data_IF_806227969713
#
_entry.id   IF_806227969713
#
_cell.length_a   1.000
_cell.length_b   1.000
_cell.length_c   1.000
_cell.angle_alpha   90.00
_cell.angle_beta   90.00
_cell.angle_gamma   90.00
#
_symmetry.space_group_name_H-M   'P 1'
#
loop_
_entity.id
_entity.type
_entity.pdbx_description
1 polymer ?
#
# COMPACT_ATOMS: atom_id res chain seq x y z
N UNK A 1 18.80 8.81 -10.28
CA UNK A 1 19.83 8.53 -11.56
C UNK A 1 18.43 7.52 -12.45
N UNK A 2 18.15 6.92 -11.42
CA UNK A 2 16.90 5.74 -11.61
C UNK A 2 15.49 6.14 -11.50
N UNK A 3 15.16 6.71 -10.65
CA UNK A 3 13.50 7.14 -10.79
C UNK A 3 13.19 8.03 -11.79
N UNK A 4 13.94 9.09 -12.43
CA UNK A 4 13.82 9.89 -13.76
C UNK A 4 14.01 8.71 -14.81
N UNK A 5 14.51 7.59 -15.17
CA UNK A 5 15.00 6.08 -16.14
C UNK A 5 13.40 5.66 -15.74
N UNK A 6 12.87 5.32 -14.93
CA UNK A 6 11.80 4.24 -14.74
C UNK A 6 10.44 5.16 -14.80
N UNK A 7 10.47 6.49 -14.93
CA UNK A 7 9.11 7.52 -15.38
C UNK A 7 9.52 7.72 -16.84
N UNK A 8 10.44 7.49 -17.72
CA UNK A 8 10.61 7.73 -18.99
C UNK A 8 10.60 6.13 -19.70
N UNK A 9 10.63 5.17 -18.88
CA UNK A 9 10.29 3.68 -19.56
C UNK A 9 8.85 3.49 -19.43
N UNK A 10 8.16 3.98 -18.11
CA UNK A 10 6.78 4.11 -17.80
C UNK A 10 5.66 4.66 -18.96
N UNK A 11 6.92 5.94 -19.31
CA UNK A 11 5.90 6.69 -20.01
C UNK A 11 5.59 6.21 -21.60
N UNK A 12 7.03 5.56 -22.19
CA UNK A 12 7.38 4.85 -23.72
C UNK A 12 5.91 3.67 -23.18
N UNK A 13 5.94 2.83 -22.36
CA UNK A 13 5.28 1.25 -22.26
C UNK A 13 3.94 2.15 -22.57
N UNK A 14 3.65 3.28 -22.01
CA UNK A 14 2.03 3.69 -21.80
C UNK A 14 1.60 4.02 -22.90
N UNK A 15 2.53 4.93 -23.75
CA UNK A 15 2.50 5.63 -25.26
C UNK A 15 2.31 4.29 -26.23
N UNK A 16 3.26 3.01 -25.77
CA UNK A 16 3.50 2.04 -26.85
C UNK A 16 1.31 1.06 -26.60
N UNK A 17 1.33 1.31 -25.43
CA UNK A 17 0.03 0.38 -25.25
C UNK A 17 -1.15 1.54 -25.74
N UNK A 18 -1.10 2.45 -25.23
CA UNK A 18 -2.42 3.53 -26.21
C UNK A 18 -2.49 3.81 -27.86
N UNK A 19 -1.15 3.90 -28.68
CA UNK A 19 -0.59 4.15 -29.71
C UNK A 19 -1.39 2.06 -29.93
N UNK A 20 -1.38 1.22 -29.72
CA UNK A 20 -1.67 0.10 -30.43
C UNK A 20 -3.65 -0.52 -29.78
N UNK A 21 -4.00 0.19 -28.41
CA UNK A 21 -5.25 0.37 -28.78
C UNK A 21 -5.91 1.34 -29.66
N UNK A 22 -5.36 2.65 -29.77
CA UNK A 22 -6.25 3.62 -31.25
C UNK A 22 -5.68 2.94 -32.69
N UNK A 23 -4.88 2.49 -32.34
CA UNK A 23 -4.82 1.01 -34.18
C UNK A 23 -5.63 0.50 -34.01
N UNK A 24 -6.01 -0.61 -32.70
CA UNK A 24 -6.91 -1.88 -32.82
C UNK A 24 -8.51 -1.56 -32.30
N UNK A 25 -8.69 -0.41 -32.15
CA UNK A 25 -10.19 0.34 -31.30
C UNK A 25 -10.38 1.42 -31.90
N UNK A 26 -10.30 2.01 -32.93
CA UNK A 26 -10.78 3.32 -33.72
C UNK A 26 -11.89 4.07 -32.97
N UNK A 27 -12.06 4.35 -31.78
CA UNK A 27 -13.61 4.99 -31.13
C UNK A 27 -13.88 4.55 -30.18
N UNK A 28 -12.96 3.07 -29.70
CA UNK A 28 -13.64 2.54 -28.04
C UNK A 28 -12.22 2.48 -27.50
N UNK A 29 -12.35 2.38 -26.21
CA UNK A 29 -11.19 1.36 -25.90
C UNK A 29 -11.65 0.50 -25.54
N UNK A 30 -10.19 -0.86 -25.44
CA UNK A 30 -9.94 -2.13 -24.86
C UNK A 30 -10.40 -2.33 -23.69
N UNK A 31 -11.63 -1.65 -22.79
CA UNK A 31 -12.03 -1.51 -21.39
C UNK A 31 -12.13 -3.29 -20.58
N UNK A 32 -11.97 -3.34 -19.18
CA UNK A 32 -12.06 -4.82 -18.86
C UNK A 32 -13.40 -5.18 -19.22
N UNK A 33 -14.46 -4.57 -19.56
CA UNK A 33 -15.76 -5.20 -20.04
C UNK A 33 -15.82 -5.74 -21.50
N UNK A 34 -15.16 -4.90 -22.12
CA UNK A 34 -14.87 -5.69 -23.78
C UNK A 34 -13.99 -7.12 -23.87
N UNK A 35 -13.12 -7.00 -22.72
CA UNK A 35 -12.30 -8.31 -22.16
C UNK A 35 -13.03 -9.52 -22.12
N UNK A 36 -15.03 -9.64 -22.07
CA UNK A 36 -15.72 -10.62 -21.29
C UNK A 36 -16.81 -11.05 -22.90
N UNK A 37 -16.38 -10.09 -23.98
CA UNK A 37 -16.99 -10.53 -25.12
C UNK A 37 -16.67 -11.94 -25.75
N UNK A 38 -17.95 -12.60 -26.54
CA UNK A 38 -17.01 -13.71 -27.15
C UNK A 38 -15.83 -13.46 -28.53
N UNK A 39 -14.85 -13.24 -28.65
CA UNK A 39 -13.68 -13.61 -29.23
C UNK A 39 -13.98 -12.66 -30.71
N UNK A 40 -14.98 -13.84 -31.66
CA UNK A 40 -15.53 -13.74 -32.57
C UNK A 40 -16.70 -11.74 -32.78
N UNK A 41 -16.77 -12.06 -31.61
CA UNK A 41 -17.64 -10.68 -31.48
C UNK A 41 -16.77 -9.07 -31.37
N UNK A 42 -15.38 -9.74 -31.03
CA UNK A 42 -14.53 -8.42 -31.01
C UNK A 42 -13.51 -8.35 -31.88
N UNK A 43 -13.61 -9.13 -32.85
CA UNK A 43 -12.56 -9.21 -34.01
C UNK A 43 -11.30 -8.92 -33.51
N UNK A 44 -10.75 -9.42 -32.56
CA UNK A 44 -9.61 -10.08 -32.31
C UNK A 44 -9.00 -10.95 -32.23
N UNK A 45 -8.24 -10.69 -32.84
CA UNK A 45 -7.25 -12.56 -32.83
C UNK A 45 -6.11 -12.93 -31.47
N UNK A 46 -5.76 -14.45 -31.11
CA UNK A 46 -5.35 -14.28 -30.01
C UNK A 46 -3.73 -14.23 -29.96
N UNK A 47 -3.58 -13.38 -31.18
CA UNK A 47 -2.21 -12.74 -31.52
C UNK A 47 -2.36 -11.26 -30.60
N UNK A 48 -3.31 -10.52 -31.31
CA UNK A 48 -3.54 -9.30 -30.46
C UNK A 48 -3.92 -9.24 -29.26
N UNK A 49 -4.70 -10.26 -28.52
CA UNK A 49 -4.71 -10.55 -27.29
C UNK A 49 -2.79 -10.86 -26.18
N UNK A 50 -2.66 -11.22 -26.81
CA UNK A 50 -0.95 -11.74 -26.12
C UNK A 50 -0.41 -10.50 -26.22
N UNK A 51 -0.28 -10.07 -27.25
CA UNK A 51 0.43 -8.31 -27.40
C UNK A 51 -0.63 -7.90 -26.68
N UNK A 52 -1.45 -7.44 -26.39
CA UNK A 52 -1.90 -6.71 -25.57
C UNK A 52 -1.64 -6.48 -23.98
N UNK A 53 -1.89 -8.46 -23.69
CA UNK A 53 -0.83 -8.61 -22.23
C UNK A 53 -0.11 -8.21 -21.79
N UNK A 54 1.12 -8.20 -22.82
CA UNK A 54 2.59 -8.21 -22.92
C UNK A 54 2.95 -6.49 -22.64
N UNK A 55 2.12 -5.79 -23.37
CA UNK A 55 2.18 -4.31 -23.52
C UNK A 55 1.63 -3.71 -21.87
N UNK A 56 0.43 -4.56 -21.51
CA UNK A 56 0.00 -4.13 -20.37
C UNK A 56 0.72 -4.76 -18.90
N UNK A 57 0.99 -6.09 -19.14
CA UNK A 57 2.33 -6.63 -18.21
C UNK A 57 3.40 -5.46 -18.21
N UNK A 58 4.37 -4.72 -19.19
CA UNK A 58 5.07 -3.56 -19.31
C UNK A 58 4.85 -2.89 -18.47
N UNK A 59 3.61 -2.35 -18.92
CA UNK A 59 3.25 -0.35 -17.73
C UNK A 59 3.47 -1.25 -16.87
N UNK A 60 2.60 -2.19 -15.86
CA UNK A 60 2.29 -2.72 -14.83
C UNK A 60 4.10 -3.25 -13.92
N UNK A 61 5.01 -3.72 -14.68
CA UNK A 61 6.47 -3.79 -14.32
C UNK A 61 7.04 -2.12 -14.17
N UNK A 62 6.19 -1.62 -15.12
CA UNK A 62 7.31 -0.35 -14.57
C UNK A 62 6.84 0.51 -13.43
N UNK A 63 5.32 0.52 -13.38
CA UNK A 63 4.70 1.42 -12.54
C UNK A 63 5.37 0.94 -11.20
N UNK A 64 5.49 -0.75 -11.15
CA UNK A 64 6.06 -1.24 -9.74
C UNK A 64 7.56 -1.12 -9.71
N UNK A 65 8.49 -1.21 -10.37
CA UNK A 65 9.75 -0.24 -10.57
C UNK A 65 9.54 1.18 -10.05
N UNK A 66 9.01 1.94 -10.75
CA UNK A 66 9.03 3.73 -10.10
C UNK A 66 8.42 3.85 -9.08
N UNK A 67 7.45 3.33 -8.14
CA UNK A 67 6.75 2.95 -6.81
C UNK A 67 7.27 2.44 -5.98
N UNK A 68 8.41 1.32 -6.42
CA UNK A 68 9.69 0.95 -5.60
C UNK A 68 10.96 1.72 -5.57
N UNK A 69 10.85 2.70 -6.42
CA UNK A 69 11.94 3.49 -6.44
C UNK A 69 11.78 4.30 -5.32
N UNK A 70 10.91 4.98 -5.57
CA UNK A 70 10.09 6.26 -5.05
C UNK A 70 9.83 6.39 -3.12
N UNK A 71 9.75 4.49 -3.23
CA UNK A 71 9.60 4.16 -1.59
C UNK A 71 10.82 4.01 -0.87
N UNK A 72 11.87 3.48 -2.09
CA UNK A 72 13.04 3.56 -1.15
C UNK A 72 13.84 4.80 -0.93
N UNK A 73 13.31 6.19 -2.25
CA UNK A 73 13.75 7.24 -1.36
C UNK A 73 13.21 8.24 -0.31
N UNK A 74 12.43 7.90 -0.26
CA UNK A 74 11.55 8.16 1.05
C UNK A 74 11.37 7.71 1.94
N UNK A 75 11.78 6.00 1.87
CA UNK A 75 12.14 4.69 3.30
C UNK A 75 12.74 5.80 4.28
N UNK A 76 14.01 6.26 3.94
CA UNK A 76 14.58 6.95 5.59
C UNK A 76 14.01 7.65 6.25
N UNK A 77 13.55 8.81 5.45
CA UNK A 77 12.85 9.80 6.07
C UNK A 77 11.67 9.33 6.67
N UNK A 78 10.73 7.98 6.20
CA UNK A 78 9.81 7.32 7.08
C UNK A 78 9.99 6.61 8.12
N UNK A 79 11.52 6.02 7.73
CA UNK A 79 11.96 5.54 9.27
C UNK A 79 12.45 6.59 10.32
N UNK A 80 12.77 7.42 10.14
CA UNK A 80 13.13 8.70 11.06
C UNK A 80 11.92 9.33 11.30
N UNK A 81 10.50 9.52 10.79
CA UNK A 81 9.26 10.38 11.71
C UNK A 81 9.28 9.03 12.10
N UNK A 82 8.84 7.73 12.02
CA UNK A 82 8.30 6.33 13.17
C UNK A 82 9.56 6.81 14.35
N UNK A 83 10.82 6.66 14.31
CA UNK A 83 11.59 6.65 15.01
C UNK A 83 11.26 7.95 16.45
N UNK A 84 11.29 8.96 15.47
CA UNK A 84 10.89 10.22 16.45
C UNK A 84 9.84 10.03 17.09
N UNK A 85 7.80 10.04 16.21
CA UNK A 85 7.17 9.11 16.97
C UNK A 85 6.99 8.40 18.14
N UNK A 86 7.88 7.18 17.87
CA UNK A 86 7.94 6.58 19.00
C UNK A 86 9.15 7.20 20.16
N UNK A 87 9.84 7.66 20.02
CA UNK A 87 10.62 8.49 21.22
C UNK A 87 9.39 9.16 21.87
N UNK A 88 8.93 10.37 20.75
CA UNK A 88 7.63 11.25 21.43
C UNK A 88 6.78 10.84 22.38
N UNK A 89 6.25 9.38 21.82
CA UNK A 89 5.09 8.59 22.93
C UNK A 89 5.40 8.83 24.75
N UNK A 90 4.31 8.98 25.23
CA UNK A 90 4.05 9.10 26.37
C UNK A 90 2.92 8.24 26.25
N UNK A 91 2.66 7.23 26.75
CA UNK A 91 1.24 6.77 27.47
C UNK A 91 0.74 7.43 28.20
N UNK A 92 1.29 7.03 29.76
CA UNK A 92 1.46 8.01 30.69
C UNK A 92 0.46 9.16 30.69
N UNK A 93 1.89 10.02 30.08
CA UNK A 93 1.21 11.13 30.28
C UNK A 93 -0.29 11.52 29.19
N UNK A 94 -0.64 10.29 28.30
CA UNK A 94 -1.40 10.98 27.40
C UNK A 94 -2.64 10.10 28.05
N UNK A 95 -2.90 8.65 28.75
CA UNK A 95 -3.81 8.53 29.23
C UNK A 95 -3.71 7.64 30.73
N UNK A 96 -2.92 8.16 31.36
CA UNK A 96 -2.57 7.78 32.76
C UNK A 96 -3.56 7.75 33.84
N UNK A 97 -4.65 7.97 33.77
CA UNK A 97 -5.85 8.26 34.27
C UNK A 97 -7.32 7.06 33.88
N UNK A 98 -7.10 6.53 32.45
CA UNK A 98 -7.80 5.35 32.02
C UNK A 98 -7.27 4.39 32.26
N UNK A 99 -8.83 3.90 32.74
CA UNK A 99 -8.75 2.48 33.30
C UNK A 99 -8.71 1.07 32.42
N UNK A 100 -9.16 1.00 31.13
CA UNK A 100 -8.81 0.29 30.41
C UNK A 100 -8.06 0.57 29.00
N UNK A 101 -7.77 -0.16 28.74
CA UNK A 101 -6.81 -0.03 27.40
C UNK A 101 -7.26 -1.33 26.37
N UNK A 102 -7.46 -0.86 24.49
CA UNK A 102 -7.79 -1.70 23.34
C UNK A 102 -6.69 -1.96 23.06
N UNK A 103 -6.12 -3.43 22.79
CA UNK A 103 -4.87 -4.14 22.65
C UNK A 103 -5.23 -4.48 21.10
N UNK A 104 -4.83 -4.37 19.99
CA UNK A 104 -4.38 -4.37 18.81
C UNK A 104 -4.64 -5.17 18.41
N UNK A 105 -3.85 -6.33 18.70
CA UNK A 105 -3.98 -7.89 19.01
C UNK A 105 -4.80 -8.66 18.92
N UNK A 106 -5.61 -8.24 20.07
CA UNK A 106 -6.54 -9.36 21.26
C UNK A 106 -8.31 -8.40 20.30
N UNK A 107 -7.79 -7.30 19.75
CA UNK A 107 -9.10 -6.59 19.71
C UNK A 107 -10.02 -6.35 20.73
N UNK A 108 -9.48 -6.23 21.96
CA UNK A 108 -10.20 -6.63 23.17
C UNK A 108 -9.88 -5.33 24.26
N UNK A 109 -10.82 -4.98 25.11
CA UNK A 109 -10.48 -4.10 25.98
C UNK A 109 -9.91 -5.07 27.47
N UNK A 110 -8.55 -4.46 27.83
CA UNK A 110 -8.22 -4.99 29.31
C UNK A 110 -8.06 -3.73 30.43
N UNK A 111 -8.63 -4.32 30.94
CA UNK A 111 -8.37 -3.35 32.55
C UNK A 111 -6.87 -3.45 32.56
N UNK A 112 -6.64 -1.74 33.21
CA UNK A 112 -5.21 -1.30 33.46
C UNK A 112 -4.43 -1.60 34.59
N UNK A 113 -3.83 -2.09 34.88
CA UNK A 113 -2.53 -2.24 36.14
C UNK A 113 -2.15 -0.69 36.56
N UNK A 114 -0.78 -0.60 35.41
CA UNK A 114 -0.43 0.32 35.61
C UNK A 114 0.39 1.23 34.36
N UNK A 115 -0.13 2.42 33.87
CA UNK A 115 0.53 2.76 33.03
C UNK A 115 1.92 3.19 32.92
N UNK A 116 3.14 2.94 31.86
CA UNK A 116 4.56 3.50 31.83
C UNK A 116 4.61 4.45 30.17
N UNK A 117 5.84 4.81 30.25
CA UNK A 117 5.75 5.78 29.10
C UNK A 117 5.38 5.17 28.26
N UNK A 118 6.20 4.40 27.91
CA UNK A 118 5.80 3.16 26.26
C UNK A 118 5.43 1.84 26.43
N UNK A 119 4.82 1.64 27.65
CA UNK A 119 3.89 0.39 27.52
C UNK A 119 2.96 0.42 28.62
N UNK A 120 1.74 -0.71 28.78
CA UNK A 120 1.00 -0.33 29.66
C UNK A 120 1.21 -1.69 29.81
N UNK A 121 1.08 -2.08 31.58
CA UNK A 121 0.55 -2.96 32.11
C UNK A 121 -1.18 -3.42 32.43
N UNK A 122 -1.50 -4.90 31.68
CA UNK A 122 -3.26 -4.99 32.14
C UNK A 122 -2.95 -6.04 32.95
N UNK A 123 -4.41 -6.13 33.39
CA UNK A 123 -4.40 -7.02 34.55
C UNK A 123 -4.93 -8.29 34.14
N UNK A 124 -4.83 -9.56 34.51
CA UNK A 124 -4.90 -11.12 33.82
C UNK A 124 -3.96 -11.52 33.01
N UNK A 125 -2.80 -10.57 32.13
CA UNK A 125 -1.91 -10.98 31.35
C UNK A 125 -0.31 -10.75 32.30
N UNK A 126 0.80 -12.04 32.01
CA UNK A 126 1.84 -11.68 32.88
C UNK A 126 2.69 -10.86 31.32
N UNK A 127 1.92 -9.89 30.15
CA UNK A 127 2.36 -9.49 29.43
C UNK A 127 2.01 -7.99 29.05
N UNK A 128 3.26 -7.43 29.01
CA UNK A 128 2.96 -5.36 28.77
C UNK A 128 2.71 -5.00 27.78
N UNK A 129 1.78 -4.40 26.80
CA UNK A 129 1.45 -4.08 25.64
C UNK A 129 1.89 -2.69 25.57
N UNK A 130 3.08 -2.75 24.16
CA UNK A 130 3.69 -1.40 23.73
C UNK A 130 2.91 -0.61 23.62
N UNK A 131 3.10 0.63 23.53
CA UNK A 131 2.73 1.93 22.80
C UNK A 131 2.10 2.29 21.36
N UNK A 132 2.94 1.08 20.36
CA UNK A 132 2.88 0.63 19.03
C UNK A 132 1.71 -0.65 18.94
N UNK A 133 1.00 -0.90 20.04
CA UNK A 133 0.32 -1.87 20.11
C UNK A 133 -1.35 -1.46 20.80
N UNK A 134 -1.52 -0.53 21.26
CA UNK A 134 -2.26 0.73 21.66
C UNK A 134 -3.53 1.08 20.79
N UNK A 135 -4.42 0.55 20.78
CA UNK A 135 -5.36 1.08 19.84
C UNK A 135 -6.43 2.18 20.54
N UNK A 136 -6.21 2.51 22.12
CA UNK A 136 -7.07 3.51 22.59
C UNK A 136 -7.34 3.33 23.87
N UNK A 137 -7.66 4.11 24.68
CA UNK A 137 -7.67 3.74 26.37
C UNK A 137 -9.07 4.67 26.62
N UNK A 138 -9.59 4.31 27.51
CA UNK A 138 -10.86 4.72 28.15
C UNK A 138 -10.82 4.70 29.35
#
# INVERSE_FOLDING_TARGET
>A
MMVADYERRLAAAETELENWNRRKFPGTKLDHGTLNLPLAQRGITDADLNTYRRLTDAVRYWRHKLARARWLTEAPARREAKVAAHDAADLKARYGECGEVLWVLSGRWHPVERWNRKSVKVAGLDETIPHTQVAGAR
#
